data_IF_173565569329
#
_entry.id   IF_173565569329
#
_cell.length_a   1.000
_cell.length_b   1.000
_cell.length_c   1.000
_cell.angle_alpha   90.00
_cell.angle_beta   90.00
_cell.angle_gamma   90.00
#
_symmetry.space_group_name_H-M   'P 1'
#
loop_
_entity.id
_entity.type
_entity.pdbx_description
1 polymer ?
#
# COMPACT_ATOMS: atom_id res chain seq x y z
N UNK A 1 -37.93 41.88 -9.74
CA UNK A 1 -36.94 41.47 -10.64
C UNK A 1 -35.86 41.83 -11.02
N UNK A 2 -34.36 41.01 -11.28
CA UNK A 2 -34.27 40.11 -11.81
C UNK A 2 -33.27 39.56 -11.10
N UNK A 3 -32.94 37.81 -10.82
CA UNK A 3 -32.22 37.31 -10.09
C UNK A 3 -30.78 37.36 -11.76
N UNK A 4 -29.45 37.07 -11.24
CA UNK A 4 -28.27 37.10 -12.28
C UNK A 4 -27.28 36.17 -11.59
N UNK A 5 -27.91 35.15 -11.54
CA UNK A 5 -27.07 33.62 -11.18
C UNK A 5 -25.94 33.60 -12.25
N UNK A 6 -24.50 33.79 -11.06
CA UNK A 6 -23.20 33.27 -11.81
C UNK A 6 -22.50 33.09 -10.96
N UNK A 7 -22.81 31.24 -10.74
CA UNK A 7 -22.04 30.32 -9.84
C UNK A 7 -20.60 29.88 -10.69
N UNK A 8 -20.21 30.27 -11.03
CA UNK A 8 -18.67 29.79 -11.17
C UNK A 8 -17.57 29.05 -10.84
N UNK A 9 -18.65 27.66 -10.21
CA UNK A 9 -17.68 26.48 -9.91
C UNK A 9 -16.23 25.81 -11.16
N UNK A 10 -15.32 26.31 -10.74
CA UNK A 10 -13.94 25.90 -11.46
C UNK A 10 -13.31 25.10 -10.23
N UNK A 11 -14.19 24.15 -9.81
CA UNK A 11 -13.93 22.78 -9.50
C UNK A 11 -12.49 22.61 -10.68
N UNK A 12 -11.32 21.40 -10.15
CA UNK A 12 -10.77 21.20 -10.79
C UNK A 12 -9.56 21.47 -10.85
N UNK A 13 -8.14 21.65 -10.01
CA UNK A 13 -7.20 22.14 -9.69
C UNK A 13 -7.25 21.21 -7.96
N UNK A 14 -7.58 20.36 -7.72
CA UNK A 14 -7.49 19.78 -6.61
C UNK A 14 -6.56 18.43 -6.90
N UNK A 15 -6.09 17.89 -7.97
CA UNK A 15 -6.00 16.53 -8.76
C UNK A 15 -4.35 16.67 -9.38
N UNK A 16 -3.21 17.53 -8.84
CA UNK A 16 -2.01 17.66 -9.41
C UNK A 16 -0.76 17.30 -8.15
N UNK A 17 -1.33 15.79 -7.67
CA UNK A 17 -0.01 15.42 -6.83
C UNK A 17 -0.07 13.67 -7.07
N UNK A 18 -0.92 13.48 -8.70
CA UNK A 18 -1.00 11.69 -9.03
C UNK A 18 0.21 11.76 -9.98
N UNK A 19 0.86 12.62 -10.48
CA UNK A 19 1.94 12.28 -11.71
C UNK A 19 3.22 11.59 -11.09
N UNK A 20 3.87 12.34 -9.76
CA UNK A 20 4.84 11.66 -9.55
C UNK A 20 4.54 10.55 -8.59
N UNK A 21 3.55 10.32 -7.70
CA UNK A 21 3.52 9.25 -7.22
C UNK A 21 2.98 7.73 -7.94
N UNK A 22 2.55 8.13 -9.25
CA UNK A 22 1.54 7.13 -10.09
C UNK A 22 2.69 6.49 -11.03
N UNK A 23 3.86 7.15 -11.23
CA UNK A 23 5.13 6.35 -11.69
C UNK A 23 5.28 5.56 -10.84
N UNK A 24 6.10 6.17 -9.99
CA UNK A 24 6.45 5.34 -8.89
C UNK A 24 6.23 3.96 -8.04
N UNK A 25 4.40 4.23 -7.77
CA UNK A 25 3.41 2.98 -7.45
C UNK A 25 3.47 1.92 -8.66
N UNK A 26 3.50 2.27 -9.87
CA UNK A 26 3.55 0.97 -11.10
C UNK A 26 5.21 0.44 -11.15
N UNK A 27 6.34 0.84 -10.60
CA UNK A 27 7.41 0.61 -10.68
C UNK A 27 7.81 -0.07 -9.16
N UNK A 28 7.28 0.05 -8.03
CA UNK A 28 7.37 -0.15 -6.47
C UNK A 28 6.60 -1.66 -6.74
N UNK A 29 4.71 -1.39 -7.52
CA UNK A 29 4.30 -3.02 -7.69
C UNK A 29 5.26 -3.96 -8.34
N UNK A 30 5.48 -3.58 -9.57
CA UNK A 30 6.47 -4.45 -10.24
C UNK A 30 7.73 -5.08 -9.43
N UNK A 31 8.62 -4.23 -8.69
CA UNK A 31 9.73 -4.63 -7.98
C UNK A 31 9.52 -5.67 -6.96
N UNK A 32 8.34 -5.15 -5.94
CA UNK A 32 7.89 -5.95 -4.65
C UNK A 32 7.35 -7.14 -5.46
N UNK A 33 6.40 -7.28 -6.63
CA UNK A 33 5.80 -8.24 -6.69
C UNK A 33 6.63 -8.90 -7.28
N UNK A 34 7.99 -8.93 -8.12
CA UNK A 34 8.92 -10.30 -8.21
C UNK A 34 10.00 -10.45 -7.21
N UNK A 35 10.05 -9.52 -6.20
CA UNK A 35 10.86 -9.89 -5.13
C UNK A 35 9.98 -10.88 -4.21
N UNK A 36 8.59 -10.60 -4.39
CA UNK A 36 7.81 -11.73 -3.44
C UNK A 36 7.90 -12.91 -4.31
N UNK A 37 8.25 -12.63 -5.48
CA UNK A 37 7.96 -14.65 -6.31
C UNK A 37 9.50 -14.91 -6.29
N UNK A 38 10.43 -14.35 -6.33
CA UNK A 38 11.72 -14.85 -5.95
C UNK A 38 12.25 -15.43 -4.56
N UNK A 39 11.21 -14.88 -3.24
CA UNK A 39 11.24 -14.87 -1.91
C UNK A 39 12.34 -14.23 -1.32
N UNK A 40 12.31 -13.17 -1.99
CA UNK A 40 13.43 -12.03 -1.62
C UNK A 40 12.91 -10.82 -0.59
N UNK A 41 12.41 -11.37 0.79
CA UNK A 41 11.33 -10.46 1.42
C UNK A 41 12.08 -9.28 1.89
N UNK A 42 13.54 -9.54 2.00
CA UNK A 42 14.39 -7.76 2.40
C UNK A 42 13.78 -6.80 1.61
N UNK A 43 14.40 -7.39 0.26
CA UNK A 43 14.46 -6.23 -0.99
C UNK A 43 12.95 -5.90 -1.80
N UNK A 44 11.75 -6.83 -1.36
CA UNK A 44 10.44 -6.52 -1.50
C UNK A 44 9.66 -5.81 -0.85
N UNK A 45 10.01 -5.40 0.78
CA UNK A 45 9.76 -4.78 1.82
C UNK A 45 9.47 -3.29 1.47
N UNK A 46 10.43 -2.74 1.47
CA UNK A 46 10.17 -1.13 1.28
C UNK A 46 9.46 -0.70 0.21
N UNK A 47 9.83 -1.66 -1.02
CA UNK A 47 8.57 -0.98 -2.18
C UNK A 47 7.30 -1.16 -2.14
N UNK A 48 7.12 -2.63 -1.19
CA UNK A 48 5.69 -3.18 -1.05
C UNK A 48 4.92 -2.21 0.01
N UNK A 49 5.59 -1.63 0.76
CA UNK A 49 5.21 -0.57 1.93
C UNK A 49 4.82 0.52 1.15
N UNK A 50 5.68 0.72 -0.02
CA UNK A 50 5.42 2.26 -0.50
C UNK A 50 3.83 2.27 -1.44
N UNK A 51 3.79 1.07 -2.16
CA UNK A 51 2.34 0.64 -2.55
C UNK A 51 1.35 0.69 -1.45
N UNK A 52 1.29 -0.18 -0.42
CA UNK A 52 -0.03 0.19 0.24
C UNK A 52 -0.30 1.73 0.70
N UNK A 53 1.05 2.18 1.11
CA UNK A 53 0.95 3.64 1.42
C UNK A 53 0.36 4.60 0.85
N UNK A 54 0.63 4.39 -0.64
CA UNK A 54 0.43 5.39 -1.69
C UNK A 54 -0.45 4.78 -2.74
N UNK A 55 -0.91 3.95 -2.87
CA UNK A 55 -1.91 3.31 -4.13
C UNK A 55 -1.88 1.66 -3.60
N UNK A 56 -2.95 1.71 -2.53
CA UNK A 56 -2.92 0.63 -1.82
C UNK A 56 -3.73 -0.41 -3.17
N UNK A 57 -4.79 0.13 -3.78
CA UNK A 57 -5.55 -0.79 -4.55
C UNK A 57 -5.28 -0.60 -6.14
N UNK A 58 -4.17 -0.30 -6.58
CA UNK A 58 -3.30 -0.31 -7.80
C UNK A 58 -3.54 -1.88 -8.32
N UNK A 59 -2.70 -3.04 -7.59
CA UNK A 59 -3.31 -3.98 -8.02
C UNK A 59 -3.30 -5.32 -6.33
N UNK A 60 -4.60 -6.03 -6.60
CA UNK A 60 -5.47 -6.78 -5.92
C UNK A 60 -4.19 -7.45 -5.14
N UNK A 61 -3.10 -8.07 -5.50
CA UNK A 61 -1.66 -8.40 -5.01
C UNK A 61 -1.03 -8.04 -4.15
N UNK A 62 -1.23 -6.96 -3.99
CA UNK A 62 0.07 -5.91 -3.10
C UNK A 62 -0.34 -6.50 -1.33
N UNK A 63 -1.73 -6.94 -0.92
CA UNK A 63 -1.95 -7.10 0.48
C UNK A 63 -1.66 -8.52 0.76
N UNK A 64 -1.62 -9.25 -0.42
CA UNK A 64 -1.30 -10.76 -0.54
C UNK A 64 0.20 -10.89 -0.25
N UNK A 65 0.99 -9.94 -0.91
CA UNK A 65 2.19 -9.77 -1.15
C UNK A 65 2.96 -9.25 0.17
N UNK A 66 2.48 -8.33 0.87
CA UNK A 66 2.72 -7.22 1.91
C UNK A 66 2.61 -8.86 3.58
N UNK A 67 1.58 -9.81 3.29
CA UNK A 67 1.29 -10.71 4.50
C UNK A 67 2.33 -11.77 4.27
N UNK A 68 2.77 -11.79 2.87
CA UNK A 68 3.97 -13.18 2.50
C UNK A 68 5.16 -12.23 3.18
N UNK A 69 5.80 -11.06 2.44
CA UNK A 69 6.64 -10.27 3.20
C UNK A 69 6.73 -10.13 4.79
N UNK A 70 6.23 -10.00 5.53
CA UNK A 70 6.04 -9.45 7.05
C UNK A 70 6.26 -10.54 7.65
N UNK A 71 5.40 -11.81 7.04
CA UNK A 71 5.28 -13.24 7.64
C UNK A 71 6.87 -14.20 7.33
N UNK A 72 7.37 -13.84 6.28
CA UNK A 72 8.32 -14.15 5.76
C UNK A 72 9.45 -13.60 6.89
N UNK A 73 9.70 -12.62 6.95
CA UNK A 73 10.56 -11.41 7.92
C UNK A 73 10.60 -11.87 9.39
N UNK A 74 9.38 -12.02 9.67
CA UNK A 74 9.37 -12.68 11.18
C UNK A 74 9.44 -13.94 11.01
N UNK A 75 9.92 -14.88 9.95
CA UNK A 75 10.15 -16.22 9.98
C UNK A 75 11.33 -16.70 10.76
N UNK A 76 12.03 -15.51 10.09
CA UNK A 76 13.66 -15.49 10.25
C UNK A 76 14.19 -15.08 11.74
N UNK A 77 13.41 -14.66 12.58
CA UNK A 77 13.41 -13.56 13.52
C UNK A 77 13.22 -14.81 14.88
N UNK A 78 13.92 -15.48 15.42
CA UNK A 78 14.18 -16.13 17.01
C UNK A 78 13.51 -15.68 18.18
N UNK A 79 13.95 -14.25 18.29
CA UNK A 79 13.17 -13.61 19.58
C UNK A 79 12.04 -13.18 18.91
N UNK A 80 10.72 -13.57 19.59
CA UNK A 80 9.41 -13.03 19.04
C UNK A 80 9.08 -12.21 20.15
N UNK A 81 10.06 -11.41 21.23
CA UNK A 81 10.02 -10.39 21.78
C UNK A 81 10.47 -9.61 21.48
N UNK A 82 11.20 -9.84 20.52
CA UNK A 82 12.18 -8.57 19.99
C UNK A 82 11.33 -7.52 19.00
N UNK A 83 11.93 -5.95 19.33
CA UNK A 83 11.40 -4.78 18.34
C UNK A 83 11.11 -5.07 17.35
N UNK A 84 11.95 -6.03 16.05
CA UNK A 84 11.66 -5.98 15.10
C UNK A 84 10.76 -6.96 14.61
N UNK A 85 10.38 -8.13 15.66
CA UNK A 85 9.26 -8.98 15.47
C UNK A 85 7.89 -8.25 15.84
N UNK A 86 7.95 -7.92 16.78
CA UNK A 86 7.07 -6.86 17.17
C UNK A 86 6.49 -5.77 16.10
N UNK A 87 7.51 -5.09 15.62
CA UNK A 87 7.03 -4.21 14.42
C UNK A 87 6.59 -4.65 13.13
N UNK A 88 7.16 -5.92 12.92
CA UNK A 88 6.60 -6.91 11.64
C UNK A 88 5.04 -7.38 11.92
N UNK A 89 4.68 -8.00 13.14
CA UNK A 89 3.85 -8.01 13.58
C UNK A 89 2.42 -6.64 13.42
N UNK A 90 2.81 -5.72 14.09
CA UNK A 90 1.80 -4.79 14.06
C UNK A 90 1.89 -4.57 12.74
N UNK A 91 2.22 -4.50 11.50
CA UNK A 91 2.45 -3.17 10.29
C UNK A 91 1.46 -5.28 9.65
N UNK A 92 1.68 -6.18 10.05
CA UNK A 92 1.06 -7.47 9.61
C UNK A 92 -0.63 -7.17 9.93
N UNK A 93 -0.63 -6.80 11.05
CA UNK A 93 -2.21 -6.25 11.41
C UNK A 93 -2.39 -5.21 10.87
N UNK A 94 -2.32 -4.07 10.77
CA UNK A 94 -2.33 -2.88 9.62
C UNK A 94 -2.52 -3.41 8.66
N UNK A 95 -1.94 -4.41 7.53
CA UNK A 95 -2.22 -5.13 6.51
C UNK A 95 -3.75 -5.06 6.18
N UNK A 96 -3.96 -6.34 7.28
CA UNK A 96 -5.15 -6.51 7.46
C UNK A 96 -6.68 -5.60 7.71
N UNK A 97 -5.97 -4.82 8.68
CA UNK A 97 -7.03 -3.60 8.50
C UNK A 97 -7.21 -2.62 7.14
N UNK A 98 -6.44 -2.38 6.66
CA UNK A 98 -6.23 -2.13 5.01
C UNK A 98 -6.79 -2.63 4.66
N UNK A 99 -6.41 -3.96 4.26
CA UNK A 99 -7.11 -5.17 3.15
C UNK A 99 -8.82 -4.81 3.15
N UNK A 100 -9.44 -5.00 4.44
CA UNK A 100 -10.49 -5.24 4.87
C UNK A 100 -11.01 -3.27 4.57
N UNK A 101 -10.74 -2.15 4.81
CA UNK A 101 -11.06 -1.25 4.25
C UNK A 101 -11.26 -0.70 2.96
N UNK A 102 -9.83 -1.46 2.31
CA UNK A 102 -9.75 -0.80 0.77
C UNK A 102 -10.49 -1.97 -0.19
N UNK A 103 -10.78 -3.26 0.35
CA UNK A 103 -11.41 -4.10 -0.64
C UNK A 103 -12.49 -4.99 0.70
N UNK A 104 -13.57 -3.99 0.62
CA UNK A 104 -14.67 -4.83 1.42
C UNK A 104 -15.66 -5.58 0.66
N UNK A 105 -15.32 -5.68 -0.44
CA UNK A 105 -16.00 -6.73 -1.61
C UNK A 105 -15.31 -7.92 -1.13
N UNK A 106 -14.84 -8.05 -0.35
CA UNK A 106 -14.18 -9.37 -0.59
C UNK A 106 -14.49 -9.84 1.41
N UNK A 107 -15.37 -9.30 2.15
CA UNK A 107 -15.58 -9.52 3.60
C UNK A 107 -17.41 -9.53 3.85
#
# INVERSE_FOLDING_TARGET
MKIKTLVAVLFLLAGMTSVSAQSNCNANSSVSHEAVRAKNFKDAYAPCMAVLKECPTLRYYTFTDAQKILTGLMKDIKDRNSADYKKYFDELMMVHDLKIKNLPEFY
#
